data_IF_364539349976
#
_entry.id   IF_364539349976
#
_cell.length_a   1.000
_cell.length_b   1.000
_cell.length_c   1.000
_cell.angle_alpha   90.00
_cell.angle_beta   90.00
_cell.angle_gamma   90.00
#
_symmetry.space_group_name_H-M   'P 1'
#
loop_
_entity.id
_entity.type
_entity.pdbx_description
1 polymer ?
#
# COMPACT_ATOMS: atom_id res chain seq x y z
N UNK A 1 -4.49 -10.07 7.62
CA UNK A 1 -5.56 -8.98 7.99
C UNK A 1 -7.18 -8.80 7.43
N UNK A 2 -7.94 -9.07 8.31
CA UNK A 2 -9.33 -9.25 7.82
C UNK A 2 -9.89 -8.14 6.37
N UNK A 3 -10.23 -8.96 5.16
CA UNK A 3 -10.49 -7.96 4.47
C UNK A 3 -11.28 -6.39 4.48
N UNK A 4 -12.28 -6.68 5.73
CA UNK A 4 -13.49 -5.38 5.99
C UNK A 4 -11.86 -4.13 6.48
N UNK A 5 -10.32 -4.26 6.36
CA UNK A 5 -9.56 -3.19 7.40
C UNK A 5 -8.87 -2.72 5.62
N UNK A 6 -9.38 -3.46 4.52
CA UNK A 6 -8.32 -3.26 3.45
C UNK A 6 -9.71 -2.08 2.74
N UNK A 7 -11.01 -2.61 2.87
CA UNK A 7 -12.37 -1.62 2.58
C UNK A 7 -11.76 -0.37 3.21
N UNK A 8 -11.82 -0.68 4.41
CA UNK A 8 -11.47 0.90 4.94
C UNK A 8 -10.57 1.93 4.81
N UNK A 9 -9.28 1.22 4.70
CA UNK A 9 -8.32 2.55 3.49
C UNK A 9 -9.06 3.02 2.27
N UNK A 10 -9.78 2.66 1.47
CA UNK A 10 -10.89 2.66 0.66
C UNK A 10 -11.52 4.39 1.06
N UNK A 11 -11.93 4.18 2.23
CA UNK A 11 -13.12 5.19 2.18
C UNK A 11 -12.77 5.94 2.97
N UNK A 12 -11.90 6.02 4.12
CA UNK A 12 -11.95 6.78 5.25
C UNK A 12 -10.24 7.75 5.15
N UNK A 13 -9.07 7.31 4.50
CA UNK A 13 -7.70 7.82 4.56
C UNK A 13 -7.27 8.19 3.50
N UNK A 14 -6.99 9.45 3.06
CA UNK A 14 -6.00 9.77 1.95
C UNK A 14 -5.16 9.56 1.66
N UNK A 15 -4.16 9.15 2.95
CA UNK A 15 -3.01 8.77 3.21
C UNK A 15 -2.97 7.98 4.37
N UNK A 16 -1.96 6.65 4.35
CA UNK A 16 -1.58 5.83 5.30
C UNK A 16 -0.45 5.08 5.08
N UNK A 17 0.06 4.85 6.43
CA UNK A 17 1.20 4.32 6.34
C UNK A 17 0.99 2.59 6.89
N UNK A 18 1.62 1.60 5.67
CA UNK A 18 1.48 0.48 5.66
C UNK A 18 2.98 0.09 6.13
N UNK A 19 2.82 -1.52 6.94
CA UNK A 19 3.98 -2.13 7.57
C UNK A 19 4.24 -3.30 6.84
N UNK A 20 4.89 -3.79 5.99
CA UNK A 20 4.80 -5.87 6.00
C UNK A 20 6.56 -5.80 5.79
N UNK A 21 6.61 -6.95 6.11
CA UNK A 21 8.12 -7.85 5.43
C UNK A 21 7.97 -7.57 3.98
N UNK A 22 9.60 -6.68 3.62
CA UNK A 22 9.98 -6.94 2.43
C UNK A 22 10.95 -7.78 1.98
N UNK A 23 10.78 -8.63 1.45
CA UNK A 23 11.22 -10.13 1.17
C UNK A 23 12.63 -9.44 0.96
N UNK A 24 12.69 -9.17 -0.08
CA UNK A 24 14.23 -8.00 -0.89
C UNK A 24 15.06 -7.57 -0.07
N UNK A 25 14.61 -7.55 0.97
CA UNK A 25 15.54 -6.45 2.20
C UNK A 25 15.37 -7.24 3.41
N UNK A 26 14.87 -8.81 3.79
CA UNK A 26 15.10 -9.08 4.73
C UNK A 26 14.70 -8.79 5.85
N UNK A 27 13.66 -7.42 5.45
CA UNK A 27 13.29 -6.78 7.36
C UNK A 27 11.65 -6.22 6.86
N UNK A 28 11.53 -5.80 8.21
CA UNK A 28 9.91 -4.88 8.25
C UNK A 28 10.17 -3.71 7.59
N UNK A 29 9.28 -3.14 6.81
CA UNK A 29 9.54 -1.81 6.69
C UNK A 29 8.20 -1.16 6.48
N UNK A 30 8.17 0.38 7.12
CA UNK A 30 7.09 1.53 6.72
C UNK A 30 6.78 2.26 5.50
N UNK A 31 6.18 2.02 4.83
CA UNK A 31 5.68 2.91 3.86
C UNK A 31 4.52 3.85 3.80
N UNK A 32 4.64 5.26 3.86
CA UNK A 32 3.29 6.20 3.51
C UNK A 32 3.05 5.68 2.16
N UNK A 33 1.60 5.61 1.65
CA UNK A 33 1.02 5.56 0.85
C UNK A 33 -0.28 6.34 0.44
N UNK A 34 -1.13 5.88 -0.51
CA UNK A 34 -2.19 6.47 -0.94
C UNK A 34 -2.95 5.48 -1.49
N UNK A 35 -4.45 5.36 -1.70
CA UNK A 35 -4.68 4.20 -2.66
C UNK A 35 -4.68 4.96 -4.07
N UNK A 36 -4.97 6.18 -4.34
CA UNK A 36 -5.15 6.44 -5.87
C UNK A 36 -4.05 7.49 -5.89
N UNK A 37 -3.26 6.96 -7.04
CA UNK A 37 -2.59 7.83 -7.60
C UNK A 37 -2.20 9.56 -7.74
N UNK A 38 -1.50 10.34 -7.54
CA UNK A 38 -1.57 11.80 -7.55
C UNK A 38 -2.12 12.37 -8.99
N UNK A 39 -2.75 13.36 -8.78
CA UNK A 39 -3.42 13.82 -9.70
C UNK A 39 -3.54 13.09 -10.76
N UNK A 40 -4.32 11.49 -10.65
CA UNK A 40 -5.14 10.92 -11.21
C UNK A 40 -6.18 9.99 -10.61
N UNK A 41 -6.86 9.77 -11.45
CA UNK A 41 -8.08 8.75 -11.30
C UNK A 41 -7.46 6.97 -10.72
N UNK A 42 -6.33 7.01 -11.10
CA UNK A 42 -6.03 5.59 -10.98
C UNK A 42 -6.35 5.14 -9.36
N UNK A 43 -6.81 4.19 -9.34
CA UNK A 43 -6.42 3.58 -8.05
C UNK A 43 -5.70 2.32 -7.97
N UNK A 44 -5.19 2.00 -6.97
CA UNK A 44 -5.00 0.84 -5.89
C UNK A 44 -5.40 0.03 -6.41
N UNK A 45 -5.21 -1.54 -5.96
CA UNK A 45 -5.94 -2.85 -5.60
C UNK A 45 -5.57 -3.57 -4.34
N UNK A 46 -6.47 -4.35 -4.12
CA UNK A 46 -6.22 -5.24 -3.18
C UNK A 46 -7.28 -6.72 -3.81
N UNK A 47 -6.43 -7.85 -3.32
CA UNK A 47 -6.56 -9.29 -3.58
C UNK A 47 -5.82 -9.99 -3.08
N UNK A 48 -6.59 -11.41 -2.77
CA UNK A 48 -6.21 -12.58 -2.46
C UNK A 48 -5.78 -12.93 -3.43
N UNK A 49 -4.07 -13.76 -3.16
CA UNK A 49 -3.63 -14.68 -3.93
C UNK A 49 -2.85 -15.67 -3.06
N UNK A 50 -2.89 -17.09 -3.44
CA UNK A 50 -2.58 -18.30 -2.66
C UNK A 50 -2.65 -18.13 -0.99
N UNK A 51 -4.02 -17.37 -0.83
CA UNK A 51 -3.80 -17.24 0.63
C UNK A 51 -3.16 -15.77 1.32
N UNK A 52 -2.51 -15.09 0.32
CA UNK A 52 -1.63 -13.90 1.01
C UNK A 52 -2.08 -12.95 0.30
N UNK A 53 -2.72 -11.98 1.74
CA UNK A 53 -2.95 -10.51 1.53
C UNK A 53 -2.09 -9.80 0.06
N UNK A 54 -2.50 -9.51 -1.03
CA UNK A 54 -1.78 -8.45 -1.75
C UNK A 54 -2.38 -6.96 -2.04
N UNK A 55 -1.55 -6.00 -1.59
CA UNK A 55 -2.07 -4.45 -1.82
C UNK A 55 -1.00 -3.67 -2.42
N UNK A 56 -2.04 -3.13 -3.59
CA UNK A 56 -0.83 -2.52 -4.40
C UNK A 56 -1.67 -1.16 -4.25
N UNK A 57 -0.43 -0.33 -3.85
CA UNK A 57 -0.63 1.28 -3.40
C UNK A 57 0.38 2.14 -4.32
N UNK A 58 -0.03 3.51 -4.19
CA UNK A 58 0.83 4.02 -4.71
C UNK A 58 1.60 4.50 -3.61
N UNK A 59 3.51 4.64 -3.46
CA UNK A 59 4.13 4.92 -2.11
C UNK A 59 4.56 6.53 -2.52
N UNK A 60 4.46 7.03 -1.71
CA UNK A 60 5.42 8.82 -2.38
C UNK A 60 6.65 9.00 -1.81
N UNK A 61 7.29 8.03 -1.29
CA UNK A 61 8.78 8.21 -0.91
C UNK A 61 9.43 7.06 -1.68
N UNK A 62 8.44 6.48 -2.51
CA UNK A 62 9.57 5.26 -3.28
C UNK A 62 9.96 6.25 -4.90
N UNK A 63 11.43 5.40 -4.57
CA UNK A 63 12.01 5.87 -6.54
C UNK A 63 11.29 5.71 -7.54
N UNK A 64 10.82 6.12 -8.63
CA UNK A 64 9.59 6.18 -9.53
C UNK A 64 11.42 4.87 -10.23
N UNK A 65 9.63 3.93 -11.00
CA UNK A 65 10.59 3.29 -11.87
C UNK A 65 10.72 3.94 -13.81
N UNK A 66 11.54 3.08 -14.46
CA UNK A 66 11.47 4.02 -15.62
C UNK A 66 10.21 4.49 -16.62
N UNK A 67 8.79 4.64 -16.08
CA UNK A 67 7.92 5.13 -16.63
C UNK A 67 7.39 6.31 -15.24
N UNK A 68 8.35 6.62 -14.43
CA UNK A 68 7.57 7.28 -13.70
C UNK A 68 6.98 6.93 -12.27
N UNK A 69 6.36 5.66 -12.46
CA UNK A 69 5.55 4.95 -11.36
C UNK A 69 6.39 4.36 -9.92
N UNK A 70 5.32 5.11 -9.08
CA UNK A 70 5.48 4.75 -7.53
C UNK A 70 4.83 3.50 -6.86
N UNK A 71 4.17 2.63 -8.18
CA UNK A 71 3.17 1.56 -7.22
C UNK A 71 4.33 0.71 -6.79
N UNK A 72 3.58 0.36 -5.60
CA UNK A 72 4.20 -0.70 -4.58
C UNK A 72 3.68 -1.79 -4.40
N UNK A 73 4.03 -3.13 -4.15
CA UNK A 73 3.22 -4.33 -3.68
C UNK A 73 3.63 -4.65 -2.21
N UNK A 74 2.43 -4.84 -1.41
CA UNK A 74 2.75 -5.08 -0.34
C UNK A 74 2.00 -6.78 0.10
N UNK A 75 2.76 -7.50 0.49
CA UNK A 75 2.49 -8.59 0.46
C UNK A 75 1.67 -8.93 2.14
N UNK A 76 0.98 -9.88 2.68
CA UNK A 76 0.39 -9.83 4.28
C UNK A 76 0.86 -8.50 4.73
N UNK A 77 0.38 -7.03 4.67
CA UNK A 77 0.54 -6.55 5.37
C UNK A 77 0.28 -6.85 7.00
N UNK A 78 1.57 -6.42 7.85
CA UNK A 78 1.28 -6.44 9.29
C UNK A 78 0.25 -5.37 10.03
N UNK A 79 0.39 -4.10 9.36
CA UNK A 79 -0.39 -3.11 10.03
C UNK A 79 -0.63 -2.29 8.62
N UNK A 80 -1.88 -1.24 8.91
CA UNK A 80 -1.96 -0.28 7.95
C UNK A 80 -3.14 0.81 8.96
N UNK A 81 -2.31 2.20 9.09
CA UNK A 81 -2.99 2.96 10.04
C UNK A 81 -2.70 3.80 9.13
N UNK A 82 -4.03 4.94 10.01
CA UNK A 82 -3.66 6.89 9.06
C UNK A 82 -2.59 7.34 9.48
N UNK A 83 -2.66 8.08 8.45
CA UNK A 83 -1.68 9.19 9.09
C UNK A 83 -2.27 10.05 9.27
N UNK A 84 -2.79 10.35 10.28
CA UNK A 84 -3.12 11.90 11.06
C UNK A 84 -1.59 12.61 11.01
N UNK A 85 -2.05 13.88 10.07
CA UNK A 85 -1.51 15.16 9.68
C UNK A 85 -1.66 15.91 10.98
#
# INVERSE_FOLDING_TARGET
MKAEKAQQLLLEYPQFVISYYAKKHGKIINRQGTWTKPNTDTQGRHFVSEGKDIFIYWDFNAEPNKNGNKWRHATNPINITREVA
#
